data_IF_371645948287
#
_entry.id   IF_371645948287
#
_cell.length_a   1.000
_cell.length_b   1.000
_cell.length_c   1.000
_cell.angle_alpha   90.00
_cell.angle_beta   90.00
_cell.angle_gamma   90.00
#
_symmetry.space_group_name_H-M   'P 1'
#
loop_
_entity.id
_entity.type
_entity.pdbx_description
1 polymer ?
#
# COMPACT_ATOMS: atom_id res chain seq x y z
N UNK A 1 -36.74 -52.33 -10.42
CA UNK A 1 -35.68 -52.27 -9.60
C UNK A 1 -34.16 -51.52 -10.12
N UNK A 2 -33.96 -50.75 -9.86
CA UNK A 2 -32.98 -49.48 -10.73
C UNK A 2 -31.77 -49.43 -10.01
N UNK A 3 -30.92 -50.02 -10.01
CA UNK A 3 -29.75 -49.85 -9.16
C UNK A 3 -28.95 -48.59 -9.82
N UNK A 4 -29.10 -47.34 -9.37
CA UNK A 4 -28.45 -46.31 -9.78
C UNK A 4 -26.51 -46.93 -9.15
N UNK A 5 -25.65 -47.01 -9.72
CA UNK A 5 -24.23 -47.06 -9.36
C UNK A 5 -23.96 -45.49 -8.76
N UNK A 6 -23.45 -45.30 -7.98
CA UNK A 6 -23.03 -44.26 -7.72
C UNK A 6 -21.37 -44.57 -8.01
N UNK A 7 -20.87 -44.10 -9.12
CA UNK A 7 -18.87 -44.09 -9.33
C UNK A 7 -18.69 -42.78 -8.35
N UNK A 8 -17.35 -42.92 -7.80
CA UNK A 8 -16.84 -42.03 -6.58
C UNK A 8 -15.71 -40.91 -7.93
N UNK A 9 -16.60 -40.28 -7.70
CA UNK A 9 -15.34 -39.02 -8.41
C UNK A 9 -13.89 -39.22 -7.60
N UNK A 10 -13.03 -39.97 -7.87
CA UNK A 10 -12.07 -39.89 -6.87
C UNK A 10 -10.88 -39.48 -7.83
N UNK A 11 -10.83 -37.93 -7.29
CA UNK A 11 -9.51 -37.81 -7.86
C UNK A 11 -8.57 -38.15 -9.06
N UNK A 12 -8.22 -36.62 -9.38
CA UNK A 12 -7.40 -36.22 -10.10
C UNK A 12 -6.59 -34.83 -9.80
N UNK A 13 -6.11 -34.74 -8.75
CA UNK A 13 -5.16 -33.49 -8.24
C UNK A 13 -4.44 -34.11 -7.00
N UNK A 14 -3.37 -35.18 -7.80
CA UNK A 14 -1.91 -35.09 -7.32
C UNK A 14 -1.32 -34.81 -8.48
N UNK A 15 -1.26 -33.90 -8.61
CA UNK A 15 0.74 -33.71 -9.85
C UNK A 15 1.32 -32.98 -8.94
N UNK A 16 2.48 -33.28 -8.18
CA UNK A 16 3.66 -32.78 -7.91
C UNK A 16 3.89 -31.50 -7.18
N UNK A 17 3.27 -30.95 -6.75
CA UNK A 17 3.74 -29.87 -5.60
C UNK A 17 5.21 -30.60 -5.00
N UNK A 18 6.52 -29.83 -5.84
CA UNK A 18 7.82 -29.82 -5.02
C UNK A 18 7.90 -29.35 -4.06
N UNK A 19 8.35 -29.90 -2.52
CA UNK A 19 7.81 -29.10 -1.91
C UNK A 19 9.08 -28.04 -1.74
N UNK A 20 8.76 -26.74 -1.81
CA UNK A 20 9.25 -25.67 -1.33
C UNK A 20 7.94 -24.81 -0.95
N UNK A 21 8.19 -24.23 0.48
CA UNK A 21 7.69 -23.80 1.59
C UNK A 21 6.13 -23.69 0.86
N UNK A 22 5.45 -24.28 2.00
CA UNK A 22 3.51 -23.75 1.67
C UNK A 22 3.67 -22.39 1.98
N UNK A 23 3.56 -21.65 0.90
CA UNK A 23 3.34 -20.14 0.85
C UNK A 23 2.34 -20.08 1.96
N UNK A 24 2.24 -19.32 3.05
CA UNK A 24 1.23 -19.15 3.88
C UNK A 24 0.22 -17.81 3.32
N UNK A 25 -0.85 -18.09 2.10
CA UNK A 25 -1.58 -17.05 1.69
C UNK A 25 -2.10 -16.27 2.51
N UNK A 26 -2.92 -16.24 3.66
CA UNK A 26 -3.37 -15.44 4.69
C UNK A 26 -1.96 -14.33 5.09
N UNK A 27 -0.50 -14.99 5.63
CA UNK A 27 0.02 -14.12 5.68
C UNK A 27 1.09 -12.76 4.56
N UNK A 28 0.46 -13.47 3.77
CA UNK A 28 1.25 -12.54 2.28
C UNK A 28 0.34 -11.81 1.91
N UNK A 29 -0.85 -12.21 2.19
CA UNK A 29 -2.18 -11.26 2.36
C UNK A 29 -2.37 -10.09 3.52
N UNK A 30 -1.76 -10.11 4.45
CA UNK A 30 -1.59 -9.54 5.74
C UNK A 30 -0.74 -8.42 5.68
N UNK A 31 0.49 -9.27 4.77
CA UNK A 31 1.33 -8.20 4.52
C UNK A 31 1.39 -7.02 3.45
N UNK A 32 0.55 -7.68 2.34
CA UNK A 32 0.39 -6.44 1.57
C UNK A 32 -0.66 -5.77 1.58
N UNK A 33 -1.43 -5.99 2.80
CA UNK A 33 -2.73 -5.05 3.34
C UNK A 33 -2.14 -4.04 4.31
N UNK A 34 -0.99 -4.48 4.75
CA UNK A 34 -0.21 -4.05 6.39
C UNK A 34 -0.12 -2.82 6.00
N UNK A 35 -0.14 -1.51 6.59
CA UNK A 35 0.79 -0.14 6.11
C UNK A 35 2.10 -0.20 7.15
N UNK A 36 3.16 0.15 5.79
CA UNK A 36 4.42 0.32 6.39
C UNK A 36 4.89 1.37 5.71
N UNK A 37 6.10 1.64 5.80
CA UNK A 37 6.89 2.75 5.74
C UNK A 37 7.99 2.71 4.27
N UNK A 38 7.45 1.83 3.74
CA UNK A 38 8.24 1.46 2.74
C UNK A 38 7.11 0.66 1.31
N UNK A 39 7.15 1.31 0.42
CA UNK A 39 6.21 0.93 -0.76
C UNK A 39 6.99 -0.79 -1.63
N UNK A 40 6.91 -1.84 -1.16
CA UNK A 40 7.34 -2.87 -1.98
C UNK A 40 6.69 -2.85 -3.09
N UNK A 41 7.58 -3.17 -4.49
CA UNK A 41 6.82 -3.26 -5.52
C UNK A 41 7.10 -4.19 -6.34
N UNK A 42 8.01 -4.82 -6.55
CA UNK A 42 8.27 -6.28 -6.71
C UNK A 42 9.82 -6.75 -5.82
N UNK A 43 10.52 -8.29 -6.30
CA UNK A 43 11.25 -8.30 -6.17
C UNK A 43 11.95 -9.01 -7.81
N UNK A 44 12.85 -8.43 -8.31
CA UNK A 44 13.79 -8.48 -9.80
C UNK A 44 15.19 -9.54 -9.07
N UNK A 45 15.31 -10.57 -9.27
CA UNK A 45 16.26 -11.46 -9.25
C UNK A 45 16.91 -11.24 -8.14
N UNK A 46 16.33 -11.41 -7.43
CA UNK A 46 16.34 -11.24 -5.27
C UNK A 46 16.96 -9.51 -5.36
N UNK A 47 16.95 -9.01 -6.02
CA UNK A 47 16.54 -7.76 -5.45
C UNK A 47 14.99 -6.93 -5.26
N UNK A 48 14.71 -6.45 -3.99
CA UNK A 48 14.42 -6.27 -3.42
C UNK A 48 13.67 -4.41 -4.00
N UNK A 49 12.96 -4.35 -4.90
CA UNK A 49 12.71 -3.12 -5.42
C UNK A 49 11.71 -2.51 -4.51
N UNK A 50 12.21 -1.43 -3.60
CA UNK A 50 10.99 -0.77 -2.80
C UNK A 50 11.14 0.94 -2.97
N UNK A 51 10.07 1.68 -2.88
CA UNK A 51 10.26 3.01 -2.60
C UNK A 51 10.39 3.71 -1.56
N UNK A 52 11.53 3.73 -0.83
CA UNK A 52 11.73 4.92 0.63
C UNK A 52 10.66 6.08 0.93
N UNK A 53 9.28 6.06 1.66
CA UNK A 53 8.93 7.06 2.16
C UNK A 53 9.34 7.76 2.85
N UNK A 54 8.93 9.37 2.75
CA UNK A 54 9.93 10.28 4.05
C UNK A 54 8.85 10.29 5.37
N UNK A 55 9.61 9.58 6.57
CA UNK A 55 9.51 9.40 7.59
C UNK A 55 9.84 10.96 8.11
N UNK A 56 8.47 11.45 9.58
CA UNK A 56 8.36 12.61 10.29
C UNK A 56 7.72 12.14 11.09
N UNK A 57 8.46 12.10 12.11
CA UNK A 57 8.43 11.92 13.75
C UNK A 57 8.22 13.05 14.75
N UNK A 58 7.78 13.12 15.61
CA UNK A 58 8.12 14.14 16.72
C UNK A 58 8.88 13.42 18.12
N UNK A 59 10.01 13.50 18.27
CA UNK A 59 10.21 12.93 19.21
C UNK A 59 9.26 13.49 21.19
N UNK A 60 9.07 11.94 21.83
CA UNK A 60 8.25 12.49 23.05
C UNK A 60 9.35 12.52 24.28
N UNK A 61 10.37 12.38 23.93
CA UNK A 61 11.76 12.67 25.02
C UNK A 61 12.27 13.59 24.67
N UNK A 62 11.74 14.69 24.05
CA UNK A 62 12.04 16.05 23.91
C UNK A 62 13.32 16.67 22.83
N UNK A 63 13.85 15.02 21.74
CA UNK A 63 15.02 15.75 20.74
C UNK A 63 14.31 16.43 19.55
N UNK A 64 13.17 16.87 19.73
CA UNK A 64 12.11 17.41 18.73
C UNK A 64 11.89 17.15 17.50
N UNK A 65 11.74 17.67 16.47
CA UNK A 65 11.02 17.14 14.86
C UNK A 65 12.10 16.38 14.27
N UNK A 66 11.65 15.25 13.61
CA UNK A 66 12.92 14.22 12.81
C UNK A 66 12.40 14.24 11.60
N UNK A 67 12.97 14.66 10.09
CA UNK A 67 12.77 13.87 9.40
C UNK A 67 13.80 13.42 8.24
N UNK A 68 13.39 12.45 7.90
CA UNK A 68 14.16 11.28 7.21
C UNK A 68 13.98 10.55 6.11
N UNK A 69 14.30 9.57 5.36
CA UNK A 69 13.59 8.82 4.49
C UNK A 69 13.61 7.31 5.43
N UNK A 70 12.99 6.21 4.83
CA UNK A 70 12.87 5.53 5.70
C UNK A 70 13.67 3.79 5.36
N UNK A 71 14.29 4.39 4.32
CA UNK A 71 15.39 3.61 3.96
C UNK A 71 16.65 3.45 4.91
N UNK A 72 16.95 4.86 5.85
CA UNK A 72 17.60 4.59 6.79
C UNK A 72 16.86 3.63 8.65
N UNK A 73 16.21 3.04 8.06
CA UNK A 73 15.06 2.43 9.47
C UNK A 73 15.08 1.03 8.41
N UNK A 74 15.91 0.40 7.63
CA UNK A 74 15.78 -0.58 7.07
C UNK A 74 16.10 -2.04 7.56
N UNK A 75 15.96 -3.00 7.41
CA UNK A 75 16.75 -4.19 8.68
C UNK A 75 16.89 -3.83 9.83
N UNK A 76 15.95 -3.59 10.89
CA UNK A 76 15.95 -3.35 11.91
C UNK A 76 17.03 -2.23 12.25
N UNK A 77 17.61 -1.28 11.54
CA UNK A 77 18.29 -0.43 11.42
C UNK A 77 17.79 0.89 12.48
N UNK A 78 18.98 1.71 13.25
CA UNK A 78 18.61 2.25 14.29
C UNK A 78 19.00 3.47 13.85
N UNK A 79 17.91 4.58 13.50
CA UNK A 79 18.48 6.01 12.84
C UNK A 79 17.97 7.39 13.99
N UNK A 80 18.77 8.00 14.76
CA UNK A 80 18.59 8.95 15.43
C UNK A 80 18.01 8.45 16.92
N UNK A 81 18.01 7.33 16.83
CA UNK A 81 16.93 7.17 18.01
C UNK A 81 15.36 6.58 17.90
N UNK A 82 15.34 6.05 16.67
CA UNK A 82 14.06 5.53 16.40
C UNK A 82 14.51 4.16 15.08
N UNK A 83 13.79 3.32 15.50
CA UNK A 83 13.65 1.79 15.04
C UNK A 83 12.53 1.46 14.94
N UNK A 84 12.06 0.92 13.39
CA UNK A 84 11.07 0.37 13.75
C UNK A 84 10.80 -1.53 14.55
N UNK A 85 9.78 -1.50 14.96
CA UNK A 85 9.44 -2.40 16.03
C UNK A 85 9.29 -3.70 15.76
N UNK A 86 9.93 -4.33 15.73
CA UNK A 86 9.87 -5.94 15.10
C UNK A 86 8.88 -6.77 15.54
N UNK A 87 8.59 -6.63 17.06
CA UNK A 87 7.64 -7.62 18.03
C UNK A 87 6.89 -6.69 18.41
N UNK A 88 5.84 -6.96 19.34
CA UNK A 88 5.41 -6.78 20.35
C UNK A 88 4.05 -5.81 20.04
N UNK A 89 3.57 -4.81 21.21
CA UNK A 89 2.62 -4.15 20.81
C UNK A 89 2.06 -3.10 20.18
N UNK A 90 3.84 -2.53 19.41
CA UNK A 90 3.86 -1.30 18.25
C UNK A 90 4.54 -2.10 17.22
N UNK A 91 4.59 -3.09 17.16
CA UNK A 91 5.18 -4.31 15.95
C UNK A 91 4.51 -3.83 14.37
N UNK A 92 5.73 -3.25 13.78
CA UNK A 92 5.86 -2.65 12.47
C UNK A 92 5.50 -0.83 12.71
N UNK A 93 5.84 -0.49 13.74
CA UNK A 93 5.60 0.95 13.83
C UNK A 93 6.98 1.47 14.49
N UNK A 94 7.20 2.88 14.03
CA UNK A 94 8.30 3.52 14.76
C UNK A 94 8.31 3.49 15.77
N UNK A 95 9.72 3.55 16.66
CA UNK A 95 9.54 3.72 18.30
C UNK A 95 10.95 4.11 18.48
N UNK A 96 10.61 5.10 19.52
CA UNK A 96 12.38 5.46 20.31
C UNK A 96 12.54 5.36 21.83
N UNK A 97 13.73 4.98 21.97
CA UNK A 97 13.96 4.43 23.27
C UNK A 97 14.53 5.93 24.17
N UNK A 98 13.51 5.07 24.96
CA UNK A 98 13.47 6.35 26.28
C UNK A 98 14.49 6.12 26.81
N UNK A 99 14.83 7.15 27.70
CA UNK A 99 16.13 6.95 28.89
C UNK A 99 15.93 5.74 29.76
N UNK A 100 14.93 5.40 30.19
CA UNK A 100 14.61 3.96 30.75
C UNK A 100 14.82 2.45 30.16
N UNK A 101 15.21 2.94 29.12
CA UNK A 101 15.12 1.69 27.98
C UNK A 101 13.91 1.00 27.35
N UNK A 102 12.72 1.71 28.01
CA UNK A 102 11.56 1.25 27.41
C UNK A 102 11.60 2.13 26.01
N UNK A 103 10.22 1.01 24.85
CA UNK A 103 10.16 1.44 23.62
C UNK A 103 8.92 2.40 23.59
N UNK A 104 8.74 3.94 23.61
CA UNK A 104 7.87 4.85 23.21
C UNK A 104 7.12 5.42 22.08
N UNK A 105 6.51 5.04 21.77
CA UNK A 105 5.88 5.74 20.38
C UNK A 105 5.76 6.72 20.23
N UNK A 106 6.88 7.53 19.42
CA UNK A 106 6.27 9.26 18.94
C UNK A 106 4.62 9.58 18.13
N UNK A 107 4.95 10.63 18.12
CA UNK A 107 3.74 11.13 17.26
C UNK A 107 4.46 11.46 16.22
N UNK A 108 3.67 10.19 14.73
CA UNK A 108 3.95 9.80 13.85
C UNK A 108 3.24 10.41 12.92
N UNK A 109 4.04 11.10 11.93
CA UNK A 109 3.32 12.07 10.65
C UNK A 109 3.32 11.34 9.43
N UNK A 110 4.77 10.19 9.62
CA UNK A 110 5.24 9.95 8.24
C UNK A 110 4.23 9.47 6.94
N UNK A 111 4.34 9.76 6.72
CA UNK A 111 3.97 9.31 4.81
C UNK A 111 3.93 7.51 4.52
N UNK A 112 3.04 6.76 4.67
CA UNK A 112 3.04 5.06 4.96
C UNK A 112 2.49 4.97 3.64
N UNK A 113 2.99 4.06 3.09
CA UNK A 113 2.40 3.37 1.37
C UNK A 113 0.74 3.25 1.61
N UNK A 114 -0.20 3.41 2.01
CA UNK A 114 -1.31 3.39 2.65
C UNK A 114 -1.78 5.63 2.48
N UNK A 115 -1.27 6.04 2.98
CA UNK A 115 -1.40 7.61 2.83
C UNK A 115 -0.59 7.74 1.43
N UNK A 116 0.51 7.24 0.91
CA UNK A 116 0.98 7.35 -0.26
C UNK A 116 0.03 7.17 -1.39
N UNK A 117 -0.60 6.16 -0.90
CA UNK A 117 -1.34 5.47 -2.28
C UNK A 117 -2.72 6.56 -2.48
N UNK A 118 -3.34 6.89 -1.18
CA UNK A 118 -4.20 7.76 -0.83
C UNK A 118 -3.59 9.19 -2.09
N UNK A 119 -2.92 9.53 -1.55
CA UNK A 119 -2.63 11.06 -2.11
C UNK A 119 -2.09 11.28 -3.41
N UNK A 120 -1.69 10.16 -4.55
CA UNK A 120 -1.49 9.66 -5.35
C UNK A 120 -3.28 9.56 -5.84
N UNK A 121 -3.82 8.39 -5.68
CA UNK A 121 -5.05 8.35 -6.17
C UNK A 121 -5.59 9.92 -6.42
N UNK A 122 -5.81 10.50 -5.25
CA UNK A 122 -6.48 11.89 -4.84
C UNK A 122 -5.78 12.71 -6.11
N UNK A 123 -4.89 13.11 -6.20
CA UNK A 123 -4.08 13.88 -6.87
C UNK A 123 -4.50 13.33 -8.98
N UNK A 124 -4.38 11.86 -9.38
CA UNK A 124 -4.73 11.38 -10.64
C UNK A 124 -6.38 11.96 -10.48
N UNK A 125 -7.20 11.91 -9.74
CA UNK A 125 -8.73 12.34 -9.49
C UNK A 125 -9.18 13.60 -9.84
N UNK A 126 -8.03 14.74 -8.91
CA UNK A 126 -7.87 16.00 -9.51
C UNK A 126 -7.21 16.38 -10.50
N UNK A 127 -6.47 15.91 -11.20
CA UNK A 127 -5.67 16.20 -12.45
C UNK A 127 -7.08 15.96 -13.70
N UNK A 128 -8.13 14.52 -13.78
CA UNK A 128 -8.86 13.87 -14.50
C UNK A 128 -9.59 15.10 -14.40
N UNK A 129 -10.51 15.64 -12.77
CA UNK A 129 -11.79 16.66 -12.71
C UNK A 129 -11.07 17.59 -13.95
N UNK A 130 -10.28 18.61 -13.27
CA UNK A 130 -9.43 19.78 -13.71
C UNK A 130 -9.52 19.72 -14.99
N UNK A 131 -8.92 18.64 -15.48
CA UNK A 131 -8.78 18.43 -16.88
C UNK A 131 -10.34 18.51 -17.57
N UNK A 132 -11.45 17.62 -16.97
CA UNK A 132 -12.55 17.80 -17.79
C UNK A 132 -13.09 19.09 -17.79
N UNK A 133 -13.27 19.97 -16.27
CA UNK A 133 -12.89 21.10 -16.57
C UNK A 133 -12.46 22.30 -17.18
N UNK A 134 -11.68 22.14 -17.69
CA UNK A 134 -10.62 22.88 -18.55
C UNK A 134 -11.31 23.01 -19.60
N UNK A 135 -11.87 21.38 -19.88
CA UNK A 135 -11.92 21.16 -21.67
C UNK A 135 -13.37 21.98 -21.96
N UNK A 136 -14.30 21.64 -21.13
CA UNK A 136 -15.90 22.29 -21.00
C UNK A 136 -15.97 23.59 -20.82
N UNK A 137 -14.72 24.34 -20.66
CA UNK A 137 -14.17 26.12 -20.30
C UNK A 137 -14.37 26.39 -21.61
N UNK A 138 -13.26 25.49 -22.23
CA UNK A 138 -13.24 25.93 -23.88
C UNK A 138 -13.53 25.62 -25.25
N UNK A 139 -14.90 24.73 -24.96
CA UNK A 139 -15.66 24.35 -26.10
C UNK A 139 -17.34 24.21 -25.54
N UNK A 140 -17.94 24.34 -26.87
CA UNK A 140 -19.10 24.25 -26.43
C UNK A 140 -19.66 23.05 -26.71
N UNK A 141 -20.62 22.41 -25.36
CA UNK A 141 -20.75 21.09 -25.22
C UNK A 141 -21.80 20.85 -26.22
N UNK A 142 -22.58 21.40 -26.58
CA UNK A 142 -23.50 21.54 -27.45
C UNK A 142 -23.16 20.89 -28.92
N UNK A 143 -22.08 21.73 -29.45
CA UNK A 143 -21.71 21.49 -30.93
C UNK A 143 -20.46 20.92 -30.75
N UNK A 144 -19.91 20.52 -29.92
CA UNK A 144 -18.80 19.11 -29.80
C UNK A 144 -19.04 17.97 -28.73
N UNK A 145 -19.48 17.18 -29.36
CA UNK A 145 -18.94 15.77 -28.59
C UNK A 145 -17.40 15.41 -27.49
N UNK A 146 -17.64 15.18 -26.68
CA UNK A 146 -15.83 15.38 -25.84
C UNK A 146 -15.64 14.15 -26.06
N UNK A 147 -14.01 13.66 -26.72
CA UNK A 147 -13.47 12.64 -27.18
C UNK A 147 -12.24 12.17 -25.93
N UNK A 148 -11.94 10.88 -25.82
CA UNK A 148 -10.77 10.43 -25.58
C UNK A 148 -11.47 10.51 -23.93
N UNK A 149 -10.33 10.60 -22.98
CA UNK A 149 -10.58 10.80 -21.30
C UNK A 149 -11.97 11.57 -20.68
N UNK A 150 -12.01 12.76 -21.62
CA UNK A 150 -12.91 13.43 -21.24
C UNK A 150 -14.60 13.04 -21.43
N UNK A 151 -14.45 12.15 -22.67
CA UNK A 151 -16.02 11.33 -23.17
C UNK A 151 -16.18 10.16 -22.35
N UNK A 152 -15.41 9.93 -22.20
CA UNK A 152 -15.21 8.11 -20.58
C UNK A 152 -15.76 9.13 -19.34
N UNK A 153 -15.49 9.51 -19.10
CA UNK A 153 -15.79 10.54 -17.84
C UNK A 153 -16.80 11.14 -18.06
N UNK A 154 -17.43 11.19 -18.94
CA UNK A 154 -18.79 11.92 -19.23
C UNK A 154 -19.76 10.55 -19.21
N UNK A 155 -19.59 9.76 -20.09
CA UNK A 155 -20.12 8.37 -19.64
C UNK A 155 -19.99 8.01 -18.70
N UNK A 156 -19.40 8.05 -17.85
CA UNK A 156 -19.85 7.51 -16.61
C UNK A 156 -20.07 8.72 -15.51
N UNK A 157 -20.24 9.54 -15.57
CA UNK A 157 -21.31 10.66 -14.55
C UNK A 157 -22.50 10.60 -15.37
N UNK A 158 -22.81 10.39 -16.72
CA UNK A 158 -24.28 10.60 -17.05
C UNK A 158 -24.94 8.99 -16.74
N UNK A 159 -24.12 8.03 -16.69
CA UNK A 159 -24.30 6.31 -16.14
C UNK A 159 -24.78 6.24 -14.55
N UNK A 160 -24.89 7.14 -13.91
CA UNK A 160 -25.07 7.48 -12.45
C UNK A 160 -25.66 8.14 -12.22
N UNK A 161 -26.04 9.19 -13.00
CA UNK A 161 -27.66 10.22 -13.01
C UNK A 161 -28.78 9.14 -13.61
#
# INVERSE_FOLDING_TARGET
>A
MLAVALCPVNSLANETAKEGEALDIPEIVLEHLSDSYEWHITTVKGHEVSIPLPVIVISKQGRGVHCFSSRHLHHGNEYAGFRIADEGKYSGKIVERASDGSLVRPWDFSVTKNVAGLLINSLVLLVIVLGCSSWYRKHDACEEAPRGAVGLFEMLVTMVE
#
